data_IF_357803673116
#
_entry.id   IF_357803673116
#
_cell.length_a   1.000
_cell.length_b   1.000
_cell.length_c   1.000
_cell.angle_alpha   90.00
_cell.angle_beta   90.00
_cell.angle_gamma   90.00
#
_symmetry.space_group_name_H-M   'P 1'
#
loop_
_entity.id
_entity.type
_entity.pdbx_description
1 polymer ?
#
# COMPACT_ATOMS: atom_id res chain seq x y z
N UNK A 1 -16.56 -13.35 -44.15
CA UNK A 1 -16.48 -14.59 -42.71
C UNK A 1 -14.57 -14.91 -42.50
N UNK A 2 -13.64 -14.68 -43.69
CA UNK A 2 -12.14 -14.48 -43.84
C UNK A 2 -11.86 -13.99 -42.86
N UNK A 3 -11.89 -12.47 -43.28
CA UNK A 3 -11.31 -11.30 -42.44
C UNK A 3 -11.76 -11.35 -40.78
N UNK A 4 -13.17 -11.48 -40.68
CA UNK A 4 -13.86 -11.64 -39.10
C UNK A 4 -12.40 -12.45 -38.02
N UNK A 5 -11.95 -13.76 -38.81
CA UNK A 5 -11.72 -15.31 -38.18
C UNK A 5 -9.72 -14.02 -38.23
N UNK A 6 -9.63 -13.32 -39.36
CA UNK A 6 -8.19 -13.31 -39.30
C UNK A 6 -7.78 -12.11 -38.00
N UNK A 7 -8.70 -11.30 -37.61
CA UNK A 7 -9.37 -10.12 -36.50
C UNK A 7 -8.87 -10.88 -35.11
N UNK A 8 -9.96 -11.51 -35.12
CA UNK A 8 -10.16 -12.34 -33.80
C UNK A 8 -8.77 -13.29 -33.78
N UNK A 9 -7.76 -14.41 -34.66
CA UNK A 9 -6.78 -14.54 -34.25
C UNK A 9 -5.23 -13.45 -34.24
N UNK A 10 -5.58 -12.09 -34.10
CA UNK A 10 -4.78 -10.97 -34.16
C UNK A 10 -5.19 -10.62 -32.88
N UNK A 11 -6.30 -10.68 -32.42
CA UNK A 11 -6.68 -9.70 -30.91
C UNK A 11 -6.39 -10.88 -30.01
N UNK A 12 -6.19 -12.39 -30.60
CA UNK A 12 -5.91 -13.10 -29.41
C UNK A 12 -4.45 -13.28 -29.08
N UNK A 13 -3.71 -13.23 -30.34
CA UNK A 13 -2.67 -13.21 -30.26
C UNK A 13 -1.85 -12.00 -29.55
N UNK A 14 -2.45 -10.53 -29.42
CA UNK A 14 -2.13 -9.37 -29.08
C UNK A 14 -2.43 -9.84 -27.38
N UNK A 15 -3.36 -10.51 -27.08
CA UNK A 15 -3.87 -10.64 -25.68
C UNK A 15 -2.71 -11.52 -24.95
N UNK A 16 -2.20 -12.27 -25.68
CA UNK A 16 -1.54 -13.48 -25.58
C UNK A 16 -0.36 -12.65 -25.07
N UNK A 17 0.56 -12.02 -26.56
CA UNK A 17 1.55 -11.57 -25.90
C UNK A 17 1.51 -10.26 -24.46
N UNK A 18 0.40 -9.82 -24.12
CA UNK A 18 0.53 -8.77 -23.41
C UNK A 18 -0.03 -9.91 -22.06
N UNK A 19 -0.40 -10.58 -21.95
CA UNK A 19 -0.04 -11.86 -20.97
C UNK A 19 1.02 -11.99 -20.58
N UNK A 20 1.89 -13.14 -21.56
CA UNK A 20 3.37 -12.98 -21.63
C UNK A 20 4.34 -12.15 -21.12
N UNK A 21 4.10 -11.11 -21.66
CA UNK A 21 4.86 -9.87 -21.02
C UNK A 21 5.10 -9.54 -19.87
N UNK A 22 3.21 -9.22 -19.23
CA UNK A 22 3.20 -8.99 -17.75
C UNK A 22 3.51 -10.54 -17.00
N UNK A 23 3.45 -11.48 -17.71
CA UNK A 23 3.73 -12.62 -16.85
C UNK A 23 5.44 -12.69 -16.30
N UNK A 24 6.34 -11.98 -17.78
CA UNK A 24 7.79 -11.85 -17.06
C UNK A 24 8.11 -10.79 -16.70
N UNK A 25 6.98 -9.31 -16.50
CA UNK A 25 7.42 -8.51 -15.39
C UNK A 25 7.07 -8.65 -13.85
N UNK A 26 6.16 -9.90 -13.69
CA UNK A 26 5.89 -10.40 -12.43
C UNK A 26 6.85 -11.17 -12.44
N UNK A 27 7.96 -12.08 -12.76
CA UNK A 27 8.61 -12.93 -12.16
C UNK A 27 10.19 -12.10 -12.00
N UNK A 28 10.40 -10.90 -12.36
CA UNK A 28 11.59 -10.44 -12.56
C UNK A 28 11.37 -8.93 -11.29
N UNK A 29 10.19 -8.72 -11.13
CA UNK A 29 9.64 -7.75 -10.17
C UNK A 29 10.42 -7.40 -8.95
N UNK A 30 11.53 -6.38 -9.42
CA UNK A 30 12.63 -6.04 -8.07
C UNK A 30 11.85 -5.20 -6.89
N UNK A 31 10.56 -6.17 -5.93
CA UNK A 31 10.20 -5.63 -5.21
C UNK A 31 10.95 -5.41 -3.78
N UNK A 32 12.26 -6.46 -3.77
CA UNK A 32 12.39 -5.38 -2.17
C UNK A 32 13.30 -4.65 -2.72
N UNK A 33 13.99 -3.95 -4.13
CA UNK A 33 14.86 -3.10 -4.17
C UNK A 33 13.86 -2.01 -4.21
N UNK A 34 12.67 -1.58 -4.50
CA UNK A 34 11.60 -0.67 -4.24
C UNK A 34 11.52 -0.47 -2.96
N UNK A 35 10.66 -1.39 -2.29
CA UNK A 35 10.31 -1.86 -0.97
C UNK A 35 11.61 -0.62 -0.12
N UNK A 36 13.20 -1.12 -0.33
CA UNK A 36 14.19 -0.38 0.09
C UNK A 36 14.23 0.56 0.43
N UNK A 37 14.43 1.29 -1.36
CA UNK A 37 14.31 2.58 -1.74
C UNK A 37 13.14 3.88 -0.83
N UNK A 38 12.02 2.91 -0.94
CA UNK A 38 10.61 3.66 -0.45
C UNK A 38 11.06 4.05 1.03
N UNK A 39 11.64 2.79 2.04
CA UNK A 39 11.95 2.92 3.38
C UNK A 39 12.88 4.25 3.70
N UNK A 40 13.62 3.95 3.00
CA UNK A 40 14.83 4.87 3.26
C UNK A 40 14.40 6.53 2.66
N UNK A 41 13.83 6.50 1.76
CA UNK A 41 13.54 7.96 1.20
C UNK A 41 12.17 8.42 2.43
N UNK A 42 11.02 7.47 3.03
CA UNK A 42 10.39 7.80 4.05
C UNK A 42 10.77 8.13 5.57
N UNK A 43 11.74 7.58 6.01
CA UNK A 43 12.31 7.32 6.72
C UNK A 43 13.71 8.70 7.00
N UNK A 44 14.08 9.26 6.09
CA UNK A 44 15.08 10.63 5.53
C UNK A 44 14.08 11.31 5.95
N UNK A 45 13.08 11.58 5.07
CA UNK A 45 12.05 12.47 4.85
C UNK A 45 11.12 13.08 6.37
N UNK A 46 10.80 11.60 7.03
CA UNK A 46 10.04 11.92 8.37
C UNK A 46 10.93 11.67 9.45
N UNK A 47 11.74 11.08 9.45
CA UNK A 47 12.51 10.60 10.94
C UNK A 47 11.61 9.45 12.06
N UNK A 48 10.71 8.89 10.72
CA UNK A 48 9.90 7.57 11.42
C UNK A 48 10.90 6.36 10.40
N UNK A 49 10.69 5.62 11.42
CA UNK A 49 11.39 4.35 10.41
C UNK A 49 10.46 3.64 9.81
N UNK A 50 10.71 3.42 8.99
CA UNK A 50 9.08 2.36 7.79
C UNK A 50 9.48 1.37 7.35
N UNK A 51 9.24 0.18 8.07
CA UNK A 51 9.49 -1.18 7.36
C UNK A 51 8.17 -1.54 6.75
N UNK A 52 8.66 -1.45 5.34
CA UNK A 52 7.54 -2.69 4.26
C UNK A 52 8.31 -3.93 4.28
N UNK A 53 7.33 -5.07 4.00
CA UNK A 53 8.20 -6.23 3.33
C UNK A 53 7.46 -6.37 1.92
N UNK A 54 8.19 -7.34 1.36
CA UNK A 54 8.37 -7.27 -0.23
C UNK A 54 7.25 -6.85 -1.46
N UNK A 55 7.45 -6.17 -1.99
CA UNK A 55 6.38 -5.72 -2.57
C UNK A 55 6.08 -6.86 -3.76
N UNK A 56 4.82 -7.21 -4.16
CA UNK A 56 4.67 -8.06 -5.20
C UNK A 56 3.71 -7.51 -6.53
N UNK A 57 3.84 -7.44 -7.47
CA UNK A 57 2.89 -7.24 -8.43
C UNK A 57 1.81 -7.94 -8.77
N UNK A 58 1.04 -7.78 -8.53
CA UNK A 58 -0.73 -8.33 -8.92
C UNK A 58 -1.14 -8.03 -9.91
N UNK A 59 -2.00 -8.45 -10.66
CA UNK A 59 -2.15 -7.72 -11.76
C UNK A 59 -2.95 -5.93 -11.43
N UNK A 60 -2.60 -5.14 -12.10
CA UNK A 60 -3.31 -3.93 -12.15
C UNK A 60 -2.94 -3.28 -10.56
N UNK A 61 -2.33 -4.15 -9.61
CA UNK A 61 -2.03 -3.40 -8.24
C UNK A 61 -0.70 -3.82 -7.88
N UNK A 62 0.07 -3.36 -6.74
CA UNK A 62 0.99 -3.65 -6.06
C UNK A 62 0.86 -4.42 -4.67
N UNK A 63 0.95 -4.97 -4.32
CA UNK A 63 0.78 -5.68 -3.02
C UNK A 63 1.90 -6.05 -1.83
N UNK A 64 1.83 -5.68 -0.71
CA UNK A 64 2.68 -5.89 0.45
C UNK A 64 1.82 -6.53 1.64
N UNK A 65 2.35 -7.80 2.32
CA UNK A 65 2.16 -8.21 3.50
C UNK A 65 1.74 -7.23 4.50
N UNK A 66 2.63 -6.16 4.67
CA UNK A 66 2.79 -5.90 5.95
C UNK A 66 3.56 -4.28 5.85
N UNK A 67 2.86 -3.26 6.36
CA UNK A 67 3.54 -1.82 6.25
C UNK A 67 3.66 -1.61 7.94
N UNK A 68 5.03 -1.12 8.68
CA UNK A 68 5.12 -1.12 9.94
C UNK A 68 5.78 0.30 10.07
N UNK A 69 5.47 0.97 11.08
CA UNK A 69 5.74 2.68 11.21
C UNK A 69 6.96 2.25 12.95
N UNK A 70 8.15 2.05 13.04
CA UNK A 70 8.76 2.22 14.59
C UNK A 70 8.75 3.27 14.88
N UNK A 71 9.11 3.58 16.24
CA UNK A 71 9.39 4.55 16.92
C UNK A 71 10.47 5.32 16.51
N UNK A 72 10.11 6.95 16.48
CA UNK A 72 11.08 7.97 15.62
C UNK A 72 12.17 8.15 16.22
N UNK A 73 13.14 8.38 15.55
CA UNK A 73 14.47 8.29 16.07
C UNK A 73 14.57 9.17 16.89
N UNK A 74 14.19 10.72 16.68
CA UNK A 74 13.66 11.33 17.80
C UNK A 74 13.67 11.11 18.81
N UNK A 75 12.76 10.55 19.21
CA UNK A 75 12.34 9.06 20.49
C UNK A 75 13.63 8.26 21.17
N UNK A 76 15.09 8.82 20.89
CA UNK A 76 15.69 7.61 21.73
C UNK A 76 15.89 7.78 22.57
N UNK A 77 14.86 7.68 23.63
CA UNK A 77 14.66 7.23 24.90
C UNK A 77 13.87 5.84 25.61
N UNK A 78 12.73 5.85 24.32
CA UNK A 78 12.14 4.67 23.96
C UNK A 78 12.70 3.39 23.36
N UNK A 79 12.04 2.44 23.66
CA UNK A 79 12.65 1.00 23.03
C UNK A 79 11.88 0.85 21.81
N UNK A 80 12.62 0.59 20.97
CA UNK A 80 12.47 0.69 19.40
C UNK A 80 10.83 -0.60 19.27
N UNK A 81 10.01 0.16 18.70
CA UNK A 81 8.89 -0.64 18.84
C UNK A 81 7.71 -0.01 17.95
N UNK A 82 7.17 -1.20 16.99
CA UNK A 82 6.19 -1.26 15.78
C UNK A 82 5.05 -0.65 16.75
N UNK A 83 4.87 0.94 16.67
CA UNK A 83 3.53 1.78 16.68
C UNK A 83 2.38 1.57 15.70
N UNK A 84 2.76 1.24 14.47
CA UNK A 84 1.44 1.06 13.47
C UNK A 84 1.90 0.07 12.87
N UNK A 85 1.15 -0.94 12.53
CA UNK A 85 0.90 -2.44 11.22
C UNK A 85 0.29 -2.27 10.69
N UNK A 86 -0.20 -1.96 9.44
CA UNK A 86 -1.19 -1.89 8.34
C UNK A 86 -0.76 -3.41 7.57
N UNK A 87 -1.94 -3.98 7.56
CA UNK A 87 -1.78 -5.47 6.79
C UNK A 87 -2.23 -5.80 5.40
N UNK A 88 -1.84 -6.07 4.88
CA UNK A 88 -2.53 -6.54 3.27
C UNK A 88 -2.84 -5.17 2.39
N UNK A 89 -1.97 -4.33 2.50
CA UNK A 89 -1.73 -3.16 1.66
C UNK A 89 -1.77 -3.34 0.17
N UNK A 90 -2.81 -2.64 -0.54
CA UNK A 90 -2.72 -3.03 -1.86
C UNK A 90 -2.48 -1.35 -2.64
N UNK A 91 -1.87 -1.25 -3.53
CA UNK A 91 -1.96 0.03 -4.36
C UNK A 91 -2.49 -0.35 -5.68
N UNK A 92 -3.35 0.30 -5.71
CA UNK A 92 -4.15 0.42 -7.11
C UNK A 92 -3.95 1.20 -8.65
N UNK A 93 -3.56 0.60 -9.42
CA UNK A 93 -3.52 0.84 -10.94
C UNK A 93 -4.77 1.63 -11.59
N UNK A 94 -5.68 0.99 -11.73
CA UNK A 94 -7.24 1.24 -12.22
C UNK A 94 -7.33 2.42 -11.63
N UNK A 95 -7.60 3.55 -10.38
CA UNK A 95 -8.00 5.15 -10.40
C UNK A 95 -6.82 5.61 -10.93
N UNK A 96 -5.11 5.40 -10.21
CA UNK A 96 -3.87 6.13 -10.82
C UNK A 96 -4.34 6.30 -12.79
N UNK A 97 -4.54 5.31 -13.41
CA UNK A 97 -4.36 5.29 -15.08
C UNK A 97 -5.80 6.03 -15.15
N UNK A 98 -7.11 6.19 -14.68
CA UNK A 98 -8.49 6.58 -14.81
C UNK A 98 -8.52 7.75 -14.43
N UNK A 99 -8.10 8.15 -12.98
CA UNK A 99 -8.56 9.89 -12.96
C UNK A 99 -7.44 10.27 -12.38
N UNK A 100 -6.03 9.45 -12.74
CA UNK A 100 -5.37 10.17 -12.17
C UNK A 100 -4.78 10.08 -10.68
N UNK A 101 -5.72 9.53 -10.07
CA UNK A 101 -5.82 9.25 -8.40
C UNK A 101 -4.87 7.79 -7.90
N UNK A 102 -4.15 7.81 -6.78
CA UNK A 102 -3.83 6.66 -6.49
C UNK A 102 -4.35 6.20 -5.29
N UNK A 103 -5.14 4.87 -4.99
CA UNK A 103 -5.71 4.38 -4.07
C UNK A 103 -4.69 3.03 -3.30
N UNK A 104 -4.46 3.11 -2.09
CA UNK A 104 -4.11 2.47 -1.41
C UNK A 104 -5.39 1.99 -0.71
N UNK A 105 -5.15 0.95 -0.41
CA UNK A 105 -6.46 -0.17 0.74
C UNK A 105 -5.24 -0.76 1.53
N UNK A 106 -6.10 -0.68 3.12
CA UNK A 106 -4.70 -1.68 4.05
C UNK A 106 -6.47 -2.18 4.91
N UNK A 107 -5.20 -3.08 6.13
CA UNK A 107 -6.16 -3.58 6.93
C UNK A 107 -5.84 -3.41 8.45
N UNK A 108 -6.38 -2.35 9.18
CA UNK A 108 -5.46 -1.63 10.47
C UNK A 108 -5.97 -2.03 11.79
N UNK A 109 -4.94 -2.56 12.52
CA UNK A 109 -6.53 -3.49 13.72
C UNK A 109 -7.43 -3.72 13.72
N UNK A 110 -7.78 -4.43 13.13
CA UNK A 110 -9.19 -5.15 12.43
C UNK A 110 -10.56 -3.51 11.85
N UNK A 111 -9.75 -2.74 11.39
CA UNK A 111 -10.20 -1.95 10.43
C UNK A 111 -9.98 -1.77 9.29
N UNK A 112 -10.44 -0.76 8.21
CA UNK A 112 -9.78 -0.94 6.86
C UNK A 112 -9.20 0.65 6.71
N UNK A 113 -8.52 1.07 6.11
CA UNK A 113 -7.60 1.98 5.98
C UNK A 113 -7.62 2.22 4.51
N UNK A 114 -8.18 3.29 4.09
CA UNK A 114 -8.44 3.73 2.61
C UNK A 114 -7.42 5.20 2.44
N UNK A 115 -6.54 5.21 1.24
CA UNK A 115 -6.33 6.50 1.35
C UNK A 115 -5.91 6.86 -0.29
N UNK A 116 -6.61 7.69 -0.57
CA UNK A 116 -6.53 8.68 -1.87
C UNK A 116 -5.89 9.94 -2.34
N UNK A 117 -4.85 9.85 -3.07
CA UNK A 117 -4.21 11.03 -3.25
C UNK A 117 -3.97 11.45 -4.91
N UNK A 118 -4.39 12.93 -5.07
CA UNK A 118 -4.17 13.04 -5.78
C UNK A 118 -2.72 13.43 -6.80
N UNK A 119 -2.43 12.97 -7.58
CA UNK A 119 -1.38 13.12 -7.48
C UNK A 119 -0.67 14.13 -9.08
N UNK A 120 -2.17 15.05 -9.44
CA UNK A 120 -1.89 15.88 -10.42
C UNK A 120 -1.96 17.31 -9.37
N UNK A 121 -2.98 17.69 -8.84
CA UNK A 121 -3.14 18.13 -7.89
C UNK A 121 -1.67 18.46 -6.23
N UNK A 122 -1.43 17.61 -6.32
CA UNK A 122 0.14 17.13 -5.37
C UNK A 122 -1.10 17.40 -3.85
N UNK A 123 -2.00 18.13 -3.39
CA UNK A 123 -2.47 18.84 -2.11
C UNK A 123 -4.13 18.31 -1.99
N UNK A 124 -4.66 16.87 -2.27
CA UNK A 124 -5.34 16.13 -1.79
C UNK A 124 -4.89 14.90 -0.96
N UNK A 125 -4.98 14.52 0.25
CA UNK A 125 -4.79 13.57 0.85
C UNK A 125 -5.89 12.89 1.41
N UNK A 126 -6.88 12.28 1.29
CA UNK A 126 -7.86 11.64 1.58
C UNK A 126 -7.52 10.20 2.64
N UNK A 127 -8.03 10.67 3.72
CA UNK A 127 -7.57 9.16 4.80
C UNK A 127 -8.97 8.71 5.09
N UNK A 128 -9.51 7.84 4.82
CA UNK A 128 -10.25 7.14 5.58
C UNK A 128 -10.00 6.11 6.39
N UNK A 129 -10.79 6.01 7.47
CA UNK A 129 -10.20 4.81 8.70
C UNK A 129 -12.01 4.39 9.06
N UNK A 130 -11.92 3.28 8.98
CA UNK A 130 -13.30 2.25 9.18
C UNK A 130 -13.34 1.06 9.83
N UNK A 131 -13.85 1.40 11.34
CA UNK A 131 -13.72 0.08 12.15
C UNK A 131 -12.53 -0.01 12.71
N UNK A 132 -11.71 0.79 12.59
CA UNK A 132 -10.37 0.61 13.73
C UNK A 132 -11.09 0.50 14.96
N UNK A 133 -9.77 -0.58 15.53
CA UNK A 133 -9.81 -0.73 17.27
C UNK A 133 -9.49 0.09 17.65
N UNK A 134 -9.55 0.97 18.51
CA UNK A 134 -8.35 1.78 19.20
C UNK A 134 -7.34 1.07 19.98
N UNK A 135 -8.45 0.04 20.80
CA UNK A 135 -7.35 -0.46 22.01
C UNK A 135 -6.29 -1.51 21.60
N UNK A 136 -6.40 -2.16 20.19
CA UNK A 136 -5.31 -2.72 19.44
C UNK A 136 -4.16 -1.58 19.17
N UNK A 137 -4.15 -0.57 19.37
CA UNK A 137 -3.21 0.61 18.47
C UNK A 137 -1.98 0.59 19.83
N UNK A 138 -0.67 0.19 19.36
CA UNK A 138 0.34 0.13 20.53
C UNK A 138 0.84 1.48 20.85
N UNK A 139 0.52 2.26 20.38
CA UNK A 139 0.49 3.64 20.42
C UNK A 139 -0.28 4.31 22.26
N UNK A 140 -1.59 3.54 21.71
CA UNK A 140 -2.77 4.01 22.89
C UNK A 140 -2.38 3.01 24.07
N UNK A 141 -2.29 1.96 23.91
CA UNK A 141 -1.77 0.39 24.97
C UNK A 141 -0.91 1.16 25.84
N UNK A 142 0.09 1.82 25.06
CA UNK A 142 1.75 1.87 25.76
C UNK A 142 1.24 3.67 27.11
N UNK A 143 0.16 4.12 26.61
CA UNK A 143 -0.19 5.39 27.46
C UNK A 143 -1.24 4.61 28.87
N UNK A 144 -0.06 5.15 30.21
CA UNK A 144 0.38 4.64 31.62
C UNK A 144 -1.73 5.31 32.21
N UNK A 145 -2.41 6.04 31.57
CA UNK A 145 -3.28 6.39 32.04
C UNK A 145 -4.74 6.33 31.12
N UNK A 146 -4.58 5.97 29.84
CA UNK A 146 -5.48 6.32 29.12
C UNK A 146 -6.70 4.48 28.44
N UNK A 147 -7.50 4.47 28.90
CA UNK A 147 -8.52 3.03 28.97
C UNK A 147 -9.35 3.96 27.44
N UNK A 148 -8.33 3.83 26.24
CA UNK A 148 -9.44 3.85 25.36
C UNK A 148 -9.81 3.09 24.54
N UNK A 149 -11.34 3.01 24.80
CA UNK A 149 -11.64 1.35 23.76
C UNK A 149 -12.62 2.53 23.20
N UNK A 150 -12.90 1.97 21.94
CA UNK A 150 -14.23 2.23 20.76
C UNK A 150 -13.80 1.81 19.41
N UNK A 151 -14.51 2.05 18.25
CA UNK A 151 -14.29 2.60 16.67
C UNK A 151 -13.95 3.56 16.00
N UNK A 152 -13.12 3.63 15.59
CA UNK A 152 -13.02 5.37 14.86
C UNK A 152 -13.43 4.25 13.18
N UNK A 153 -14.58 5.51 13.05
CA UNK A 153 -15.27 5.79 11.89
C UNK A 153 -14.86 7.00 11.20
N UNK A 154 -13.81 7.84 10.58
CA UNK A 154 -14.01 9.29 9.88
C UNK A 154 -14.03 9.20 8.17
#
# INVERSE_FOLDING_TARGET
>A
MRFLKRLLLFIIGLLLIIVLVFWGFKENFPGKSIANAIQLRLTTQTGIPVEIEDLELGWLKVITPEIALRTPIWLAATPDVRLLIIENVEALFVPLITSGKAKILGQLHGGTIEVYTDLQSRKMLDISLTGVKLERVPLIAALPYAFVSGRLSL
#
